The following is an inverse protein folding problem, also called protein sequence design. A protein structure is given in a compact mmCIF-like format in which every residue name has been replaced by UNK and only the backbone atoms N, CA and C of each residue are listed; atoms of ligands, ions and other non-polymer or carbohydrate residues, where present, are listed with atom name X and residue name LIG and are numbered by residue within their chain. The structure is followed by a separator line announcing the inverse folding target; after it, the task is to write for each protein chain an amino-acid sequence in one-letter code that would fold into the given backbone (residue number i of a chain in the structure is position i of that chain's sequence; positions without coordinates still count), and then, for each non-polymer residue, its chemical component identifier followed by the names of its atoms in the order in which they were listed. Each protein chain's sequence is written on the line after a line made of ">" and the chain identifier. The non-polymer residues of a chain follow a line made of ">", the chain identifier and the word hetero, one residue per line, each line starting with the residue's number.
data_IF_732389088599
#
_entry.id   IF_732389088599
#
_cell.length_a   1.000
_cell.length_b   1.000
_cell.length_c   1.000
_cell.angle_alpha   90.00
_cell.angle_beta   90.00
_cell.angle_gamma   90.00
#
_symmetry.space_group_name_H-M   'P 1'
#
loop_
_entity.id
_entity.type
_entity.pdbx_description
1 polymer ?
#
# COMPACT_ATOMS: atom_id res chain seq x y z
N UNK A 1 -57.71 -1.88 42.93
CA UNK A 1 -57.61 -1.65 41.21
C UNK A 1 -56.25 -2.29 40.92
N UNK A 2 -56.43 -3.61 40.33
CA UNK A 2 -54.63 -4.45 40.56
C UNK A 2 -55.60 -5.39 38.92
N UNK A 3 -55.66 -4.94 38.10
CA UNK A 3 -55.94 -6.42 36.68
C UNK A 3 -55.26 -5.56 35.68
N UNK A 4 -54.14 -6.67 34.90
CA UNK A 4 -53.16 -5.89 33.87
C UNK A 4 -52.17 -6.88 33.86
N UNK A 5 -51.51 -7.72 34.77
CA UNK A 5 -50.10 -8.24 34.44
C UNK A 5 -50.17 -9.55 34.48
N UNK A 6 -50.98 -10.39 34.30
CA UNK A 6 -50.83 -11.92 34.53
C UNK A 6 -51.07 -12.46 33.42
N UNK A 7 -52.10 -11.76 31.97
CA UNK A 7 -52.07 -12.71 30.94
C UNK A 7 -50.81 -12.62 29.92
N UNK A 8 -49.56 -11.74 30.33
CA UNK A 8 -48.66 -11.65 29.12
C UNK A 8 -48.14 -12.96 29.70
N UNK A 9 -47.67 -13.25 30.61
CA UNK A 9 -46.90 -14.86 30.86
C UNK A 9 -47.35 -15.65 30.71
N UNK A 10 -48.75 -15.67 30.45
CA UNK A 10 -49.24 -17.50 29.99
C UNK A 10 -49.33 -17.88 28.39
N UNK A 11 -48.90 -17.00 27.95
CA UNK A 11 -49.08 -17.55 26.11
C UNK A 11 -47.67 -17.23 25.72
N UNK A 12 -46.55 -17.34 26.51
CA UNK A 12 -45.41 -17.93 25.89
C UNK A 12 -44.65 -18.68 26.02
N UNK A 13 -45.62 -19.75 27.53
CA UNK A 13 -45.02 -20.95 27.86
C UNK A 13 -46.22 -22.18 26.89
N UNK A 14 -46.70 -21.88 26.05
CA UNK A 14 -47.66 -22.98 24.89
C UNK A 14 -47.28 -23.35 23.69
N UNK A 15 -46.36 -21.68 23.42
CA UNK A 15 -46.31 -21.99 21.81
C UNK A 15 -44.43 -22.34 22.05
N UNK A 16 -44.24 -22.99 23.11
CA UNK A 16 -43.02 -23.37 23.14
C UNK A 16 -42.96 -25.26 23.17
N UNK A 17 -43.91 -25.75 22.57
CA UNK A 17 -43.82 -26.87 22.59
C UNK A 17 -44.32 -27.36 20.94
N UNK A 18 -43.53 -28.31 20.45
CA UNK A 18 -43.82 -28.95 18.97
C UNK A 18 -43.27 -27.67 17.59
N UNK A 19 -42.06 -27.33 18.06
CA UNK A 19 -41.10 -27.47 17.02
C UNK A 19 -39.82 -28.80 17.28
N UNK A 20 -40.39 -30.16 16.73
CA UNK A 20 -39.52 -31.35 16.40
C UNK A 20 -38.50 -30.77 15.88
N UNK A 21 -36.84 -30.06 16.63
CA UNK A 21 -36.06 -29.89 15.88
C UNK A 21 -35.34 -31.36 15.89
N UNK A 22 -35.17 -31.54 14.85
CA UNK A 22 -34.11 -32.89 14.94
C UNK A 22 -33.71 -33.45 15.69
N UNK A 23 -33.40 -34.53 16.78
CA UNK A 23 -32.50 -35.06 17.55
C UNK A 23 -31.60 -35.05 17.20
N UNK A 24 -30.13 -33.85 17.57
CA UNK A 24 -29.30 -33.80 17.10
C UNK A 24 -28.57 -32.13 16.57
N UNK A 25 -29.56 -31.35 16.69
CA UNK A 25 -29.24 -29.99 15.67
C UNK A 25 -29.41 -28.99 17.28
N UNK A 26 -29.46 -29.02 18.26
CA UNK A 26 -29.35 -27.92 19.61
C UNK A 26 -27.86 -28.98 19.98
N UNK A 27 -27.60 -30.39 19.87
CA UNK A 27 -26.71 -30.26 20.69
C UNK A 27 -25.46 -30.41 19.57
N UNK A 28 -25.42 -30.10 18.53
CA UNK A 28 -24.17 -29.82 17.43
C UNK A 28 -24.04 -28.13 17.96
N UNK A 29 -25.30 -27.36 18.15
CA UNK A 29 -24.90 -25.92 18.09
C UNK A 29 -24.26 -25.76 19.45
N UNK A 30 -24.64 -26.65 20.80
CA UNK A 30 -24.12 -26.35 21.79
C UNK A 30 -23.00 -26.72 21.65
N UNK A 31 -22.46 -28.07 21.03
CA UNK A 31 -20.89 -28.32 20.60
C UNK A 31 -19.86 -27.05 20.06
N UNK A 32 -20.61 -26.48 19.04
CA UNK A 32 -19.85 -25.20 18.36
C UNK A 32 -20.11 -24.02 19.02
N UNK A 33 -20.41 -23.89 20.19
CA UNK A 33 -20.56 -22.72 21.04
C UNK A 33 -19.48 -23.20 22.02
N UNK A 34 -19.45 -24.53 22.70
CA UNK A 34 -18.24 -24.79 24.02
C UNK A 34 -16.88 -24.84 22.71
N UNK A 35 -17.13 -24.97 21.83
CA UNK A 35 -15.70 -25.11 21.05
C UNK A 35 -15.53 -23.19 20.81
N UNK A 36 -16.08 -22.66 20.29
CA UNK A 36 -15.60 -21.54 20.30
C UNK A 36 -16.01 -20.28 21.01
N UNK A 37 -16.33 -20.87 22.24
CA UNK A 37 -15.45 -20.31 24.15
C UNK A 37 -14.44 -20.90 24.28
N UNK A 38 -13.85 -21.69 23.91
CA UNK A 38 -12.94 -23.07 24.71
C UNK A 38 -11.45 -21.90 23.34
N UNK A 39 -11.79 -21.48 21.85
CA UNK A 39 -11.05 -20.87 20.94
C UNK A 39 -10.74 -19.40 21.44
N UNK A 40 -11.79 -18.77 21.85
CA UNK A 40 -11.67 -17.65 22.77
C UNK A 40 -10.68 -17.29 23.94
N UNK A 41 -10.99 -18.58 24.67
CA UNK A 41 -10.22 -18.65 25.94
C UNK A 41 -9.05 -18.96 25.73
N UNK A 42 -8.74 -19.48 24.43
CA UNK A 42 -7.18 -19.50 24.33
C UNK A 42 -6.55 -18.28 23.77
N UNK A 43 -7.36 -17.46 22.77
CA UNK A 43 -6.89 -16.63 22.14
C UNK A 43 -6.90 -15.13 22.84
N UNK A 44 -7.48 -14.92 23.93
CA UNK A 44 -7.75 -14.66 25.31
C UNK A 44 -6.24 -14.66 25.78
N UNK A 45 -6.08 -15.85 26.41
CA UNK A 45 -4.31 -16.15 27.28
C UNK A 45 -3.27 -15.91 26.06
N UNK A 46 -3.38 -15.91 24.41
CA UNK A 46 -2.51 -15.57 23.94
C UNK A 46 -2.64 -14.60 23.60
N UNK A 47 -3.43 -13.48 23.54
CA UNK A 47 -3.05 -11.94 23.44
C UNK A 47 -2.49 -11.37 25.14
N UNK A 48 -3.16 -12.34 26.24
CA UNK A 48 -2.17 -11.95 27.28
C UNK A 48 -1.24 -11.93 28.06
N UNK A 49 -0.72 -13.07 27.33
CA UNK A 49 0.93 -13.32 26.82
C UNK A 49 1.72 -12.67 26.24
N UNK A 50 1.36 -11.92 24.87
CA UNK A 50 1.94 -11.42 23.89
C UNK A 50 1.77 -9.66 24.29
N UNK A 51 0.88 -9.49 25.24
CA UNK A 51 0.68 -8.23 25.78
C UNK A 51 2.00 -7.79 26.92
N UNK A 52 2.12 -9.32 27.72
CA UNK A 52 3.06 -8.85 28.29
C UNK A 52 4.60 -9.36 27.79
N UNK A 53 4.96 -9.75 26.06
CA UNK A 53 6.02 -9.96 25.80
C UNK A 53 6.38 -8.27 25.53
N UNK A 54 5.51 -7.54 24.82
CA UNK A 54 5.55 -6.37 24.31
C UNK A 54 6.01 -5.43 25.27
N UNK A 55 5.46 -5.59 26.73
CA UNK A 55 5.88 -4.84 27.89
C UNK A 55 7.05 -5.14 28.09
N UNK A 56 7.72 -5.98 27.94
CA UNK A 56 8.82 -6.89 28.01
C UNK A 56 10.23 -5.99 27.59
N UNK A 57 9.69 -6.29 26.01
CA UNK A 57 10.62 -5.83 24.86
C UNK A 57 10.65 -4.47 25.36
N UNK A 58 9.64 -3.64 25.10
CA UNK A 58 9.65 -2.12 25.46
C UNK A 58 10.74 -1.80 26.65
N UNK A 59 10.35 -2.57 28.15
CA UNK A 59 11.21 -2.57 29.20
C UNK A 59 12.56 -2.30 28.22
N UNK A 60 13.08 -3.48 28.08
CA UNK A 60 14.15 -3.72 27.69
C UNK A 60 14.76 -2.69 26.46
N UNK A 61 13.92 -2.21 25.14
CA UNK A 61 14.16 -1.08 24.55
C UNK A 61 14.24 0.24 25.43
N UNK A 62 14.22 0.84 26.14
CA UNK A 62 14.16 1.64 27.47
C UNK A 62 15.14 1.51 28.15
N UNK A 63 15.49 0.65 28.51
CA UNK A 63 16.41 0.32 29.35
C UNK A 63 18.28 0.61 28.49
N UNK A 64 17.80 -0.18 27.26
CA UNK A 64 19.12 -0.24 26.08
C UNK A 64 19.05 1.28 25.95
N UNK A 65 18.29 2.31 25.69
CA UNK A 65 18.44 2.95 25.37
C UNK A 65 18.65 4.55 25.91
N UNK A 66 18.38 4.25 27.70
CA UNK A 66 18.74 4.97 28.21
C UNK A 66 20.38 4.69 28.38
N UNK A 67 21.01 3.76 28.37
CA UNK A 67 21.87 3.12 28.50
C UNK A 67 22.95 4.40 27.73
N UNK A 68 22.21 4.22 25.91
CA UNK A 68 22.64 5.12 25.15
C UNK A 68 23.23 6.36 25.32
N UNK A 69 21.83 6.74 25.86
CA UNK A 69 21.87 8.13 25.85
C UNK A 69 22.47 8.87 27.33
N UNK A 70 23.08 7.68 27.90
CA UNK A 70 24.05 8.05 28.98
C UNK A 70 25.55 7.92 28.46
N UNK A 71 25.85 6.69 27.75
CA UNK A 71 26.89 7.10 26.96
C UNK A 71 27.30 7.96 25.93
N UNK A 72 26.05 8.69 25.23
CA UNK A 72 26.24 10.03 24.44
C UNK A 72 26.93 11.20 25.40
N UNK A 73 26.05 11.54 26.69
CA UNK A 73 26.26 12.48 27.42
C UNK A 73 27.54 12.50 27.91
N UNK A 74 27.84 11.54 28.19
CA UNK A 74 29.43 11.18 28.91
C UNK A 74 30.49 11.51 27.76
N UNK A 75 30.17 11.00 26.28
CA UNK A 75 31.35 11.36 25.60
C UNK A 75 30.92 12.92 24.82
N UNK A 76 29.95 13.25 25.20
CA UNK A 76 29.75 14.82 24.80
C UNK A 76 30.48 15.70 25.57
N UNK A 77 30.57 15.36 27.01
CA UNK A 77 30.69 15.98 28.36
C UNK A 77 32.10 15.72 28.25
N UNK A 78 32.89 14.80 27.58
CA UNK A 78 34.39 14.36 27.65
C UNK A 78 34.81 15.68 26.52
N UNK A 79 34.56 15.02 25.09
CA UNK A 79 33.91 16.53 24.16
C UNK A 79 34.84 17.72 24.59
N UNK A 80 33.27 18.09 24.87
CA UNK A 80 33.36 19.84 25.32
C UNK A 80 34.66 19.97 26.62
N UNK A 81 35.15 19.22 27.70
CA UNK A 81 36.79 19.36 28.23
C UNK A 81 37.53 19.54 27.16
N UNK A 82 37.66 18.63 26.30
CA UNK A 82 39.33 18.49 25.86
C UNK A 82 38.79 20.05 24.90
N UNK A 83 38.13 20.32 24.23
CA UNK A 83 37.57 21.61 23.46
C UNK A 83 37.67 22.54 24.29
N UNK A 84 37.80 22.89 25.38
CA UNK A 84 37.94 23.92 26.38
C UNK A 84 39.61 23.83 26.61
N UNK A 85 39.99 22.28 26.94
CA UNK A 85 41.68 22.54 26.93
C UNK A 85 42.60 22.72 25.92
N UNK A 86 42.20 22.60 25.08
CA UNK A 86 42.65 22.87 23.22
C UNK A 86 42.41 24.20 22.96
N UNK A 87 41.51 25.21 23.72
CA UNK A 87 41.07 26.53 23.37
C UNK A 87 42.07 26.97 24.47
N UNK A 88 41.92 27.21 25.40
CA UNK A 88 42.93 27.32 26.52
C UNK A 88 44.63 27.06 25.94
N UNK A 89 44.55 26.40 25.65
CA UNK A 89 46.51 25.76 25.19
C UNK A 89 46.37 26.69 23.87
N UNK A 90 45.45 27.23 22.86
CA UNK A 90 45.58 28.17 21.51
C UNK A 90 45.81 29.42 21.98
N UNK A 91 45.19 29.76 23.37
CA UNK A 91 45.05 31.15 23.80
C UNK A 91 46.52 31.56 24.41
N UNK A 92 47.12 30.59 25.21
CA UNK A 92 48.60 30.73 25.56
C UNK A 92 49.26 30.63 24.35
N UNK A 93 49.39 29.90 23.47
CA UNK A 93 50.22 29.49 21.97
C UNK A 93 50.05 31.14 21.27
N UNK A 94 49.03 31.76 21.60
CA UNK A 94 48.48 33.10 20.61
C UNK A 94 49.48 34.31 21.72
N UNK A 95 49.22 34.41 22.73
CA UNK A 95 49.96 35.25 23.84
C UNK A 95 51.74 35.16 23.51
N UNK A 96 51.80 33.77 23.76
CA UNK A 96 53.55 33.25 23.38
C UNK A 96 53.99 34.45 22.23
N UNK A 97 52.65 33.92 21.00
CA UNK A 97 53.18 34.31 19.29
C UNK A 97 53.18 35.94 19.56
N UNK A 98 52.51 36.36 20.31
CA UNK A 98 52.41 38.39 20.66
C UNK A 98 53.46 39.04 21.20
N UNK A 99 54.32 38.05 22.03
CA UNK A 99 54.92 38.02 22.91
C UNK A 99 56.35 38.10 21.96
N UNK A 100 56.34 37.21 21.42
CA UNK A 100 57.54 37.08 20.36
C UNK A 100 57.64 38.26 19.24
N UNK A 101 56.37 38.75 18.80
CA UNK A 101 56.34 39.16 17.72
C UNK A 101 56.56 40.77 18.48
N UNK A 102 56.31 40.80 19.81
CA UNK A 102 56.71 42.32 20.22
C UNK A 102 58.51 42.34 20.26
N UNK A 103 58.81 41.40 20.92
CA UNK A 103 60.35 40.92 20.77
C UNK A 103 60.72 41.16 19.17
N UNK A 104 60.47 40.82 18.22
CA UNK A 104 61.00 40.99 16.66
C UNK A 104 60.68 42.35 16.53
N UNK A 105 59.81 43.06 16.47
CA UNK A 105 59.30 44.35 16.72
C UNK A 105 60.83 45.60 17.61
N UNK A 106 60.80 44.93 18.59
CA UNK A 106 61.83 45.89 19.44
C UNK A 106 63.51 45.54 18.94
N UNK A 107 63.52 44.67 18.14
CA UNK A 107 64.54 44.00 17.26
C UNK A 107 64.78 45.00 16.14
N UNK A 108 63.93 44.62 15.34
CA UNK A 108 63.51 45.66 14.20
C UNK A 108 64.20 46.97 14.44
N UNK A 109 63.16 47.94 15.36
CA UNK A 109 63.45 49.13 15.83
C UNK A 109 64.73 49.28 16.07
N UNK A 110 65.83 48.64 16.48
CA UNK A 110 67.00 48.90 16.77
C UNK A 110 67.99 48.76 15.72
N UNK A 111 67.99 47.99 15.11
CA UNK A 111 68.33 47.63 13.59
C UNK A 111 67.97 48.87 12.72
N UNK A 112 66.50 49.51 12.48
CA UNK A 112 66.77 50.66 11.94
C UNK A 112 67.14 51.69 12.31
N UNK A 113 67.58 51.96 13.66
CA UNK A 113 68.66 53.08 14.71
C UNK A 113 69.70 52.73 13.80
N UNK A 114 70.34 51.60 14.22
CA UNK A 114 71.90 51.60 14.01
C UNK A 114 71.97 51.58 12.47
N UNK A 115 70.92 51.57 11.75
CA UNK A 115 70.97 52.06 10.32
C UNK A 115 71.14 53.17 10.08
N UNK A 116 70.03 54.01 10.81
CA UNK A 116 69.91 55.80 10.58
C UNK A 116 71.61 56.01 11.36
N UNK A 117 71.93 55.94 12.23
CA UNK A 117 73.08 56.27 12.80
C UNK A 117 74.01 55.80 13.34
N UNK A 118 75.41 54.85 12.67
CA UNK A 118 76.22 54.27 13.04
C UNK A 118 77.19 54.73 13.77
N UNK A 119 77.18 56.09 13.77
CA UNK A 119 78.37 55.91 15.10
C UNK A 119 77.65 55.74 16.46
N UNK A 120 75.89 54.88 16.53
CA UNK A 120 75.40 54.89 17.44
C UNK A 120 76.24 53.46 18.21
N UNK A 121 76.67 52.59 17.18
CA UNK A 121 77.20 51.68 17.66
C UNK A 121 79.12 51.57 18.35
N UNK A 122 79.71 52.81 18.04
CA UNK A 122 80.96 53.20 18.26
C UNK A 122 80.37 53.66 19.83
N UNK A 123 79.07 54.27 20.40
CA UNK A 123 79.12 55.15 21.91
C UNK A 123 78.47 53.43 22.33
N UNK A 124 77.89 52.75 22.16
CA UNK A 124 77.84 51.27 22.69
C UNK A 124 79.09 50.83 22.99
N UNK A 125 79.87 50.55 22.14
CA UNK A 125 81.01 50.53 22.25
C UNK A 125 82.43 51.00 23.12
N UNK A 126 82.32 52.34 23.30
CA UNK A 126 82.94 53.48 24.37
C UNK A 126 82.46 53.09 25.71
N UNK A 127 81.00 52.70 25.80
CA UNK A 127 80.88 52.84 27.04
C UNK A 127 81.78 51.61 27.40
N UNK A 128 81.85 50.71 27.06
CA UNK A 128 82.67 49.27 27.15
C UNK A 128 83.99 49.86 27.36
N UNK A 129 84.83 50.73 27.03
CA UNK A 129 86.24 50.78 26.65
C UNK A 129 87.18 52.10 26.88
N UNK A 130 86.53 53.03 27.29
CA UNK A 130 87.02 54.32 28.19
C UNK A 130 87.37 53.94 29.82
N UNK A 131 88.56 53.27 29.92
CA UNK A 131 89.44 52.99 31.27
C UNK A 131 91.00 53.43 30.98
N UNK A 132 91.54 53.84 30.15
CA UNK A 132 93.10 53.95 30.09
C UNK A 132 93.17 54.95 29.35
N UNK A 133 94.18 55.83 30.55
CA UNK A 133 94.66 57.71 30.15
C UNK A 133 95.77 57.40 29.33
N UNK A 134 95.63 58.88 29.30
CA UNK A 134 96.51 60.22 28.71
C UNK A 134 97.49 59.83 29.81
N UNK A 135 99.08 60.77 28.92
CA UNK A 135 99.60 61.85 27.93
C UNK A 135 101.15 62.03 28.23
N UNK A 136 101.86 62.46 27.52
CA UNK A 136 102.52 64.26 27.33
C UNK A 136 103.78 63.72 28.23
N UNK A 137 104.76 64.33 28.17
CA UNK A 137 105.88 64.98 26.80
C UNK A 137 107.18 65.41 27.22
N UNK A 138 108.29 65.23 27.03
CA UNK A 138 109.60 66.20 26.26
C UNK A 138 110.35 67.08 27.48
N UNK A 139 111.58 67.03 27.68
CA UNK A 139 113.05 66.84 27.07
C UNK A 139 113.91 67.79 27.58
N UNK A 140 115.20 67.52 27.59
CA UNK A 140 116.19 68.19 27.25
C UNK A 140 117.81 68.03 26.52
N UNK A 141 117.62 67.49 25.37
CA UNK A 141 118.12 68.19 24.28
C UNK A 141 119.27 67.54 23.82
N UNK A 142 120.32 66.55 24.53
CA UNK A 142 121.57 65.68 23.92
C UNK A 142 122.11 64.84 24.82
N UNK A 143 122.32 65.02 25.98
CA UNK A 143 122.07 64.10 27.00
C UNK A 143 120.30 63.75 27.30
N UNK A 144 119.87 65.00 26.93
CA UNK A 144 118.00 64.74 27.06
C UNK A 144 117.54 63.93 25.65
N UNK A 145 118.70 64.29 24.43
CA UNK A 145 118.48 63.77 23.24
C UNK A 145 118.44 62.41 23.47
N UNK A 146 119.94 61.68 24.08
CA UNK A 146 120.23 59.84 24.36
C UNK A 146 119.43 59.50 25.26
N UNK A 147 118.91 60.57 26.30
CA UNK A 147 117.65 60.11 27.07
C UNK A 147 116.64 60.04 26.28
N UNK A 148 116.15 60.86 25.56
CA UNK A 148 114.95 61.07 24.81
C UNK A 148 114.93 59.72 24.16
N UNK A 149 116.33 59.32 23.70
CA UNK A 149 116.42 57.91 22.62
C UNK A 149 116.44 57.11 23.29
N UNK A 150 116.59 57.32 24.57
CA UNK A 150 116.58 55.98 25.70
C UNK A 150 115.47 55.67 26.28
N UNK A 151 114.32 56.50 26.03
CA UNK A 151 112.90 57.10 26.49
C UNK A 151 112.47 56.46 25.20
N UNK A 152 112.93 56.75 24.01
CA UNK A 152 112.04 56.49 22.66
C UNK A 152 112.42 55.14 22.66
N UNK A 153 113.07 54.43 23.05
CA UNK A 153 113.55 52.94 22.58
C UNK A 153 113.05 52.23 23.98
N UNK A 154 113.14 52.82 25.09
CA UNK A 154 112.04 52.05 26.57
C UNK A 154 110.75 52.13 26.14
N UNK A 155 110.34 53.28 24.98
CA UNK A 155 108.60 53.37 25.07
C UNK A 155 108.49 52.58 23.93
N UNK A 156 109.26 52.39 22.88
CA UNK A 156 109.63 51.03 21.97
C UNK A 156 109.07 49.87 22.19
N UNK A 157 110.30 49.55 23.43
CA UNK A 157 110.29 48.16 24.44
C UNK A 157 108.94 47.82 24.64
N UNK A 158 108.61 49.20 25.50
CA UNK A 158 107.31 48.68 26.24
C UNK A 158 106.13 48.80 24.87
N UNK A 159 106.18 49.62 24.06
CA UNK A 159 104.68 49.30 22.98
C UNK A 159 105.49 47.83 22.15
N UNK A 160 106.46 47.44 22.05
CA UNK A 160 106.74 46.14 21.76
C UNK A 160 105.90 45.21 22.45
N UNK A 161 106.31 45.04 23.64
CA UNK A 161 106.07 44.49 24.59
C UNK A 161 104.44 44.13 24.87
N UNK A 162 103.61 45.72 24.68
CA UNK A 162 102.66 45.77 25.01
C UNK A 162 101.60 45.57 23.95
N UNK A 163 101.99 45.75 22.49
CA UNK A 163 101.92 45.14 21.05
C UNK A 163 101.65 43.38 21.46
N UNK A 164 103.07 42.87 21.65
CA UNK A 164 102.98 41.61 22.03
C UNK A 164 102.06 40.50 22.86
N UNK A 165 101.56 41.29 24.25
CA UNK A 165 100.91 41.23 25.14
C UNK A 165 99.25 41.24 24.53
N UNK A 166 99.02 42.31 23.77
CA UNK A 166 97.94 42.44 22.86
C UNK A 166 97.56 41.05 22.11
N UNK A 167 98.62 41.14 21.21
CA UNK A 167 98.69 40.01 20.16
C UNK A 167 98.50 38.65 20.98
N UNK A 168 98.73 38.33 22.08
CA UNK A 168 98.49 36.93 22.65
C UNK A 168 97.31 37.56 23.41
N UNK A 169 96.60 38.40 23.86
CA UNK A 169 95.39 38.29 24.28
C UNK A 169 94.04 37.95 22.98
N UNK A 170 94.79 38.93 21.89
CA UNK A 170 93.93 38.49 21.07
C UNK A 170 93.98 37.30 20.23
N UNK A 171 95.07 36.15 20.71
CA UNK A 171 94.95 34.80 19.57
C UNK A 171 94.81 34.08 20.85
N UNK A 172 94.20 34.39 21.88
CA UNK A 172 93.87 33.99 23.47
C UNK A 172 91.80 33.91 22.65
N UNK A 173 92.07 35.08 22.55
CA UNK A 173 90.27 35.31 22.14
C UNK A 173 90.26 34.71 21.01
N UNK A 174 90.63 34.25 19.68
CA UNK A 174 90.64 33.70 18.84
C UNK A 174 90.16 32.20 19.05
N UNK A 175 91.20 31.65 19.98
CA UNK A 175 90.96 30.48 20.13
C UNK A 175 89.76 30.42 20.90
N UNK A 176 89.21 30.82 21.77
CA UNK A 176 87.70 30.72 22.66
C UNK A 176 86.50 30.66 22.08
N UNK A 177 86.81 32.13 20.71
CA UNK A 177 85.88 32.17 19.73
C UNK A 177 85.88 30.82 18.89
N UNK A 178 87.12 30.21 18.22
CA UNK A 178 87.14 28.78 17.91
C UNK A 178 86.21 27.57 18.37
N UNK A 179 86.68 27.46 19.53
CA UNK A 179 86.17 26.74 20.46
C UNK A 179 84.39 26.57 20.67
N UNK A 180 84.46 28.28 20.96
CA UNK A 180 82.77 28.43 20.89
C UNK A 180 81.84 27.79 19.92
N UNK A 181 82.85 28.43 18.69
CA UNK A 181 82.50 28.14 17.28
C UNK A 181 81.92 26.32 16.62
N UNK A 182 82.94 25.77 17.59
CA UNK A 182 82.57 23.89 17.42
C UNK A 182 81.65 23.40 17.88
N UNK A 183 81.49 24.09 19.20
CA UNK A 183 79.94 23.98 20.33
C UNK A 183 78.85 24.33 19.58
N UNK A 184 78.47 25.41 18.82
CA UNK A 184 78.06 26.30 18.17
C UNK A 184 77.58 25.52 16.99
N UNK A 185 78.19 24.96 16.29
CA UNK A 185 78.31 23.72 14.81
C UNK A 185 77.91 22.37 15.24
N UNK A 186 78.29 21.76 16.46
CA UNK A 186 77.70 20.53 17.45
C UNK A 186 76.34 20.33 17.72
N UNK A 187 76.07 21.24 18.22
CA UNK A 187 74.47 21.78 18.64
C UNK A 187 73.93 21.92 17.66
N UNK A 188 74.25 22.61 16.48
CA UNK A 188 73.17 23.27 15.69
C UNK A 188 73.20 21.95 14.19
N UNK A 189 73.79 20.81 14.01
CA UNK A 189 73.62 19.74 13.63
C UNK A 189 73.24 18.92 14.47
N UNK A 190 73.22 18.82 15.54
CA UNK A 190 72.09 17.90 16.28
C UNK A 190 70.69 18.53 16.55
N UNK A 191 70.29 19.85 16.71
CA UNK A 191 69.09 20.39 16.11
C UNK A 191 68.78 20.28 14.73
N UNK A 192 69.48 19.98 13.94
CA UNK A 192 69.34 19.80 12.35
C UNK A 192 68.77 18.38 12.04
N UNK A 193 69.46 17.09 12.87
CA UNK A 193 68.71 15.74 13.06
C UNK A 193 67.72 15.80 13.55
N UNK A 194 67.00 16.65 14.47
CA UNK A 194 65.80 15.96 15.52
C UNK A 194 65.05 16.93 14.81
N UNK A 195 65.17 17.64 13.63
CA UNK A 195 64.18 18.42 13.29
C UNK A 195 64.02 17.55 11.84
N UNK A 196 64.67 16.89 11.34
CA UNK A 196 64.61 16.03 10.39
C UNK A 196 63.60 14.24 10.69
N UNK A 197 64.19 13.97 11.93
CA UNK A 197 63.67 12.67 12.51
C UNK A 197 62.13 13.31 13.02
N UNK A 198 61.64 14.51 13.26
CA UNK A 198 60.49 15.07 13.37
C UNK A 198 59.55 15.30 12.55
N UNK A 199 60.23 15.39 11.43
CA UNK A 199 59.53 15.68 10.03
C UNK A 199 59.29 14.25 9.60
N UNK A 200 60.22 13.02 9.65
CA UNK A 200 60.13 11.86 9.29
C UNK A 200 59.01 10.78 10.40
N UNK A 201 58.77 10.94 11.10
CA UNK A 201 58.90 9.92 12.30
C UNK A 201 57.15 10.12 13.03
N UNK A 202 56.18 11.22 12.74
CA UNK A 202 54.85 11.38 13.30
C UNK A 202 53.68 11.70 12.68
N UNK A 203 54.26 12.93 12.29
CA UNK A 203 52.98 13.34 11.69
C UNK A 203 52.34 13.06 10.05
N UNK A 204 53.22 12.17 9.33
CA UNK A 204 52.89 11.70 8.14
C UNK A 204 52.25 10.43 8.21
N UNK A 205 52.71 9.60 9.30
CA UNK A 205 52.21 8.38 9.85
C UNK A 205 50.57 8.52 10.11
N UNK A 206 50.42 9.20 11.33
CA UNK A 206 48.87 9.68 11.39
C UNK A 206 48.46 10.13 10.51
N UNK A 207 48.57 11.21 9.66
CA UNK A 207 47.97 11.37 8.80
C UNK A 207 47.32 10.33 7.31
N UNK A 208 48.30 9.85 7.50
CA UNK A 208 47.62 8.34 6.42
C UNK A 208 47.16 7.38 7.00
N UNK A 209 47.22 7.42 8.58
CA UNK A 209 46.67 6.37 9.69
C UNK A 209 44.96 7.20 9.10
N UNK A 210 44.65 8.62 9.34
CA UNK A 210 43.73 9.12 9.49
C UNK A 210 42.83 9.00 7.85
N UNK A 211 43.64 9.39 7.09
CA UNK A 211 43.60 8.84 5.66
C UNK A 211 42.77 7.70 4.89
N UNK A 212 43.75 6.38 6.15
CA UNK A 212 42.82 4.92 5.90
C UNK A 212 41.79 5.03 6.59
N UNK A 213 41.54 5.24 7.71
CA UNK A 213 40.26 5.42 8.64
C UNK A 213 39.25 5.96 7.97
N UNK A 214 39.66 6.75 7.36
CA UNK A 214 38.26 7.99 6.75
C UNK A 214 37.86 7.05 5.37
N UNK A 215 38.39 6.77 4.71
CA UNK A 215 38.57 6.20 3.53
C UNK A 215 37.48 4.66 3.51
N UNK A 216 37.87 3.89 4.83
CA UNK A 216 37.13 2.61 5.41
C UNK A 216 35.78 3.32 6.36
N UNK A 217 35.62 4.17 6.90
CA UNK A 217 34.20 4.81 7.33
C UNK A 217 33.35 5.52 6.23
N UNK A 218 34.27 5.93 4.73
CA UNK A 218 33.23 6.18 3.55
C UNK A 218 32.49 4.80 3.13
N UNK A 219 33.67 3.69 2.85
CA UNK A 219 33.59 2.41 2.43
C UNK A 219 31.80 1.71 3.32
N UNK A 220 31.96 1.96 4.49
CA UNK A 220 31.10 1.65 5.37
C UNK A 220 29.98 2.15 5.56
N UNK A 221 30.10 3.70 5.07
CA UNK A 221 29.03 4.59 4.81
C UNK A 221 28.23 4.25 3.66
N UNK A 222 29.06 3.76 2.75
CA UNK A 222 28.27 3.21 1.26
C UNK A 222 27.55 2.67 1.48
N UNK A 223 27.89 1.22 2.13
CA UNK A 223 27.37 -0.32 2.71
C UNK A 223 26.18 0.14 3.39
N UNK A 224 25.97 0.48 4.05
CA UNK A 224 25.09 0.97 4.95
C UNK A 224 23.82 2.00 4.18
N UNK A 225 24.00 2.48 3.16
CA UNK A 225 23.26 3.38 2.44
C UNK A 225 22.37 2.39 1.38
N UNK A 226 23.89 1.61 0.98
CA UNK A 226 23.17 0.37 -0.02
C UNK A 226 21.98 -0.50 0.78
N UNK A 227 22.40 -1.02 2.12
CA UNK A 227 21.23 -2.26 2.82
C UNK A 227 20.01 -0.92 3.10
N UNK A 228 19.90 0.21 3.11
CA UNK A 228 19.01 1.34 3.36
C UNK A 228 18.16 1.23 1.84
N UNK A 229 18.97 1.32 1.36
CA UNK A 229 17.59 1.48 0.54
C UNK A 229 17.41 0.36 -0.40
N UNK A 230 17.86 -0.93 -0.24
CA UNK A 230 17.33 -2.42 -0.55
C UNK A 230 16.18 -2.47 0.36
N UNK A 231 16.63 -1.84 1.79
CA UNK A 231 15.63 -2.00 2.93
C UNK A 231 13.81 -1.39 2.63
N UNK A 232 14.31 0.09 1.97
CA UNK A 232 13.23 0.40 1.23
C UNK A 232 12.53 -0.04 0.46
N UNK A 233 13.22 -0.70 -0.53
CA UNK A 233 12.87 -1.12 -1.56
C UNK A 233 11.98 -2.35 -1.40
N UNK A 234 12.19 -3.10 0.00
CA UNK A 234 11.81 -4.26 0.46
C UNK A 234 10.01 -3.63 1.10
N UNK A 235 10.48 -2.94 1.94
CA UNK A 235 8.90 -1.87 2.52
C UNK A 235 8.41 -1.64 1.43
N UNK A 236 7.95 -1.11 0.09
CA UNK A 236 7.67 -0.99 -0.64
C UNK A 236 7.39 -1.64 -1.52
N UNK A 237 7.46 -3.27 -1.64
CA UNK A 237 7.07 -4.36 -2.09
C UNK A 237 5.82 -4.70 -1.12
N UNK A 238 6.59 -4.65 0.24
CA UNK A 238 5.61 -5.02 1.10
C UNK A 238 4.19 -4.32 1.21
N UNK A 239 4.23 -2.84 1.29
CA UNK A 239 3.29 -2.38 1.40
C UNK A 239 2.31 -2.58 0.32
N UNK A 240 2.94 -2.70 -1.78
CA UNK A 240 2.05 -3.11 -2.56
C UNK A 240 1.46 -4.60 -2.13
N UNK A 241 2.09 -5.49 -1.82
CA UNK A 241 1.23 -6.46 -1.34
C UNK A 241 0.43 -6.53 -0.50
N UNK A 242 0.20 -5.55 0.98
CA UNK A 242 -0.50 -5.78 1.60
C UNK A 242 -1.95 -4.73 1.17
N UNK A 243 -1.46 -4.16 0.58
CA UNK A 243 -2.88 -2.86 -0.15
C UNK A 243 -3.45 -4.34 -1.13
N UNK A 244 -2.71 -4.58 -1.85
CA UNK A 244 -3.29 -6.07 -3.19
C UNK A 244 -4.15 -7.11 -2.32
N UNK A 245 -3.46 -7.42 -0.78
CA UNK A 245 -4.48 -7.92 -0.06
C UNK A 245 -5.54 -7.52 0.55
N UNK A 246 -5.28 -6.56 0.98
CA UNK A 246 -6.37 -5.94 1.53
C UNK A 246 -7.47 -5.34 0.38
N UNK A 247 -7.53 -5.39 -1.06
CA UNK A 247 -8.49 -5.12 -1.88
C UNK A 247 -9.31 -6.83 -2.18
N UNK A 248 -8.21 -7.79 -2.44
CA UNK A 248 -8.67 -8.90 -2.50
C UNK A 248 -9.78 -9.25 -1.10
N UNK A 249 -9.11 -9.28 -0.02
CA UNK A 249 -9.81 -9.31 1.30
C UNK A 249 -11.38 -8.79 1.00
N UNK A 250 -11.30 -7.37 0.67
CA UNK A 250 -13.21 -6.36 0.66
C UNK A 250 -13.51 -7.16 -0.31
N UNK A 251 -13.26 -7.61 -2.00
CA UNK A 251 -13.49 -8.37 -2.63
C UNK A 251 -14.61 -9.79 -2.27
N UNK A 252 -13.44 -10.52 -1.53
CA UNK A 252 -13.81 -11.58 -1.12
C UNK A 252 -15.46 -11.46 0.37
N UNK A 253 -15.44 -10.26 1.27
CA UNK A 253 -15.99 -9.81 2.56
C UNK A 253 -17.63 -9.17 1.39
N UNK A 254 -17.17 -8.86 0.09
CA UNK A 254 -18.62 -8.86 -0.51
C UNK A 254 -19.21 -9.96 -1.16
N UNK A 255 -18.70 -10.68 -1.94
CA UNK A 255 -19.02 -11.77 -2.43
C UNK A 255 -19.98 -12.75 -1.28
N UNK A 256 -18.91 -12.80 -0.23
CA UNK A 256 -19.75 -13.61 1.00
C UNK A 256 -20.85 -13.18 1.34
N UNK A 257 -20.90 -11.69 1.51
CA UNK A 257 -22.09 -10.81 1.56
C UNK A 257 -23.60 -11.64 0.50
N UNK A 258 -22.98 -11.30 -0.49
CA UNK A 258 -24.06 -11.94 -1.69
C UNK A 258 -24.68 -13.02 -1.17
N UNK A 259 -23.57 -13.95 -1.53
CA UNK A 259 -23.49 -14.97 -1.06
C UNK A 259 -25.02 -15.43 0.15
N UNK A 260 -24.92 -15.18 1.21
CA UNK A 260 -25.58 -14.50 2.26
C UNK A 260 -26.88 -14.59 2.27
N UNK A 261 -27.12 -13.59 1.27
CA UNK A 261 -28.50 -12.66 0.78
C UNK A 261 -29.25 -13.94 0.05
N UNK A 262 -28.58 -14.61 -0.98
CA UNK A 262 -28.94 -15.51 -1.70
C UNK A 262 -29.07 -16.22 -0.55
N UNK A 263 -28.64 -16.79 -0.05
CA UNK A 263 -29.25 -18.07 0.87
C UNK A 263 -30.27 -17.45 1.46
N UNK A 264 -30.41 -16.59 2.38
CA UNK A 264 -31.57 -16.10 2.50
C UNK A 264 -32.81 -16.35 1.65
N UNK A 265 -32.80 -15.63 0.78
CA UNK A 265 -33.51 -15.52 -0.30
C UNK A 265 -34.13 -17.20 -0.59
N UNK A 266 -33.33 -18.14 -1.13
CA UNK A 266 -33.47 -19.52 -1.07
C UNK A 266 -34.19 -20.06 -0.30
N UNK A 267 -33.67 -20.20 1.34
CA UNK A 267 -34.10 -20.40 2.62
C UNK A 267 -36.18 -19.79 2.48
N UNK A 268 -35.92 -18.80 2.26
CA UNK A 268 -37.98 -18.22 2.19
C UNK A 268 -38.12 -18.70 1.04
N UNK A 269 -37.93 -18.88 -0.21
CA UNK A 269 -38.40 -19.69 -1.23
C UNK A 269 -38.28 -21.23 -0.72
N UNK A 270 -38.02 -21.94 -0.04
CA UNK A 270 -38.13 -23.45 -0.04
C UNK A 270 -39.47 -23.36 1.37
N UNK A 271 -39.39 -22.34 2.08
CA UNK A 271 -40.12 -22.22 3.00
C UNK A 271 -41.99 -21.82 2.36
N UNK A 272 -41.62 -20.69 1.27
CA UNK A 272 -42.80 -21.23 0.96
C UNK A 272 -43.49 -21.73 0.30
N UNK A 273 -42.68 -22.89 -0.78
CA UNK A 273 -42.94 -24.23 -1.27
C UNK A 273 -43.28 -25.42 -0.45
N UNK A 274 -42.78 -25.07 0.91
CA UNK A 274 -43.33 -26.47 1.79
C UNK A 274 -44.79 -25.88 2.53
N UNK A 275 -44.50 -24.30 2.39
CA UNK A 275 -46.01 -24.56 2.67
C UNK A 275 -47.58 -24.46 1.77
N UNK A 276 -46.81 -24.54 0.50
CA UNK A 276 -47.65 -24.75 -0.46
C UNK A 276 -47.63 -26.45 -0.81
N UNK A 277 -46.96 -27.29 -0.13
CA UNK A 277 -46.65 -28.78 -0.19
C UNK A 277 -48.24 -29.02 0.67
N UNK A 278 -48.02 -28.43 1.70
CA UNK A 278 -49.03 -28.83 3.28
C UNK A 278 -50.11 -28.50 2.70
N UNK A 279 -50.51 -27.53 2.10
CA UNK A 279 -52.07 -26.88 1.51
C UNK A 279 -52.30 -28.11 0.59
N UNK A 280 -51.04 -28.50 -0.70
CA UNK A 280 -51.76 -29.62 -1.50
C UNK A 280 -52.09 -30.87 -1.19
N UNK A 281 -50.88 -31.73 0.00
CA UNK A 281 -51.77 -32.75 1.11
C UNK A 281 -52.46 -32.29 1.80
N UNK A 282 -53.42 -31.48 2.23
CA UNK A 282 -54.54 -30.92 2.94
C UNK A 282 -55.85 -31.13 1.85
N UNK A 283 -55.52 -30.91 0.63
CA UNK A 283 -56.33 -30.78 -0.20
C UNK A 283 -56.83 -32.27 -0.65
N UNK A 284 -55.52 -32.81 -0.81
CA UNK A 284 -55.74 -34.58 -1.50
C UNK A 284 -56.18 -35.32 -0.13
N UNK A 285 -56.15 -34.74 1.09
CA UNK A 285 -56.86 -35.65 2.11
C UNK A 285 -58.59 -35.43 1.80
N UNK A 286 -58.89 -33.84 1.89
CA UNK A 286 -59.92 -33.73 1.43
C UNK A 286 -60.75 -34.42 0.25
N UNK A 287 -60.16 -34.50 -0.24
CA UNK A 287 -60.93 -35.25 -1.78
C UNK A 287 -60.29 -36.76 -1.43
N UNK A 288 -59.77 -37.38 -0.87
CA UNK A 288 -59.76 -38.87 -0.61
C UNK A 288 -60.84 -39.02 0.91
N UNK A 289 -61.28 -38.24 1.45
CA UNK A 289 -62.74 -37.77 2.35
C UNK A 289 -64.08 -38.03 1.58
N UNK A 290 -63.84 -36.58 0.24
CA UNK A 290 -64.67 -36.85 -0.51
C UNK A 290 -65.06 -38.57 -1.06
N UNK A 291 -64.03 -38.50 -1.84
CA UNK A 291 -64.28 -40.21 -2.40
C UNK A 291 -64.58 -41.02 -1.44
N UNK A 292 -64.24 -41.03 -0.20
CA UNK A 292 -64.66 -42.24 0.19
C UNK A 292 -66.45 -42.29 0.90
N UNK A 293 -66.80 -40.69 1.08
CA UNK A 293 -68.24 -40.71 0.96
C UNK A 293 -69.14 -40.12 0.03
N UNK A 294 -68.65 -40.71 -1.51
CA UNK A 294 -69.51 -41.08 -2.77
C UNK A 294 -69.27 -42.61 -2.82
N UNK A 295 -68.03 -43.24 -2.34
CA UNK A 295 -68.17 -44.73 -2.49
C UNK A 295 -68.99 -45.07 -1.31
N UNK A 296 -69.55 -44.17 -0.33
CA UNK A 296 -70.60 -44.98 0.14
C UNK A 296 -71.88 -44.14 0.32
N UNK A 297 -72.28 -43.57 -0.86
CA UNK A 297 -73.14 -43.45 -1.33
C UNK A 297 -74.34 -44.88 -1.24
N UNK A 298 -74.89 -44.98 -0.13
CA UNK A 298 -76.01 -46.31 -0.33
C UNK A 298 -76.63 -46.64 -1.65
N UNK A 299 -76.40 -47.50 -2.25
CA UNK A 299 -77.32 -47.70 -3.53
C UNK A 299 -78.47 -48.32 -3.52
N UNK A 300 -78.90 -48.25 -2.21
CA UNK A 300 -80.25 -48.65 -1.21
C UNK A 300 -81.06 -46.81 -0.83
N UNK A 301 -80.03 -45.69 -1.33
CA UNK A 301 -81.06 -44.47 -1.35
C UNK A 301 -82.33 -44.41 -1.45
N UNK A 302 -83.32 -44.17 -1.32
CA UNK A 302 -84.90 -43.94 -1.46
C UNK A 302 -84.50 -42.70 -2.64
N UNK A 303 -83.74 -41.92 -2.23
CA UNK A 303 -83.97 -40.33 -3.34
C UNK A 303 -83.58 -40.52 -4.74
N UNK A 304 -82.39 -41.50 -4.48
CA UNK A 304 -82.20 -41.43 -5.46
C UNK A 304 -82.77 -42.82 -6.62
N UNK A 305 -83.78 -43.77 -5.67
CA UNK A 305 -84.22 -44.66 -6.62
C UNK A 305 -85.72 -43.78 -7.23
N UNK A 306 -86.08 -42.51 -6.19
CA UNK A 306 -86.98 -41.59 -6.78
C UNK A 306 -86.60 -40.84 -7.86
N UNK A 307 -85.04 -39.96 -7.66
CA UNK A 307 -84.51 -39.68 -8.99
C UNK A 307 -84.87 -40.55 -10.65
N UNK A 308 -84.26 -42.19 -10.29
CA UNK A 308 -84.25 -42.93 -11.21
C UNK A 308 -85.23 -43.66 -11.77
N UNK A 309 -86.59 -43.63 -11.00
CA UNK A 309 -87.85 -43.51 -11.60
C UNK A 309 -88.35 -42.40 -11.96
N UNK A 310 -88.08 -41.39 -11.46
CA UNK A 310 -88.58 -39.62 -12.53
C UNK A 310 -87.88 -40.04 -13.83
N UNK A 311 -86.20 -40.30 -13.92
CA UNK A 311 -85.35 -39.96 -15.40
C UNK A 311 -86.19 -40.94 -15.99
N UNK A 312 -86.77 -42.43 -15.82
CA UNK A 312 -87.32 -43.38 -16.47
C UNK A 312 -88.58 -42.75 -16.98
N UNK A 313 -89.29 -42.15 -15.89
CA UNK A 313 -90.80 -41.83 -16.83
C UNK A 313 -90.40 -40.56 -17.83
N UNK A 314 -89.25 -39.89 -17.44
CA UNK A 314 -89.39 -38.55 -18.51
C UNK A 314 -88.85 -38.75 -19.67
N UNK A 315 -87.83 -40.05 -19.67
CA UNK A 315 -87.47 -40.84 -20.71
C UNK A 315 -88.82 -41.52 -21.42
N UNK A 316 -89.73 -41.82 -20.58
CA UNK A 316 -90.31 -42.43 -21.62
C UNK A 316 -91.59 -41.28 -22.39
N UNK A 317 -91.89 -40.01 -21.37
CA UNK A 317 -92.67 -39.13 -22.17
C UNK A 317 -91.57 -38.54 -23.09
N UNK A 318 -90.15 -38.64 -23.47
CA UNK A 318 -89.24 -37.93 -24.29
C UNK A 318 -89.89 -39.02 -25.60
N UNK A 319 -89.92 -40.26 -25.01
CA UNK A 319 -89.48 -41.06 -25.87
C UNK A 319 -91.54 -40.63 -26.94
N UNK A 320 -92.01 -40.33 -26.41
CA UNK A 320 -93.30 -40.48 -26.95
C UNK A 320 -93.42 -39.31 -27.89
N UNK A 321 -92.91 -38.15 -27.08
CA UNK A 321 -92.48 -36.65 -27.61
C UNK A 321 -92.05 -37.33 -28.89
N UNK A 322 -90.69 -37.91 -29.00
CA UNK A 322 -89.99 -38.62 -30.35
C UNK A 322 -91.20 -39.09 -31.26
N UNK A 323 -91.72 -39.46 -30.42
CA UNK A 323 -92.71 -40.63 -31.67
C UNK A 323 -93.97 -39.48 -32.42
N UNK A 324 -94.26 -38.76 -31.08
CA UNK A 324 -95.48 -37.72 -31.99
C UNK A 324 -94.58 -36.44 -33.18
N UNK A 325 -93.30 -36.76 -32.78
CA UNK A 325 -92.51 -35.45 -33.85
C UNK A 325 -92.37 -36.35 -34.75
N UNK A 326 -91.68 -37.85 -34.92
CA UNK A 326 -91.72 -38.43 -36.27
C UNK A 326 -92.89 -38.29 -36.72
N UNK A 327 -94.28 -38.41 -36.06
CA UNK A 327 -95.65 -38.57 -36.69
C UNK A 327 -95.69 -36.89 -37.38
N UNK A 328 -95.44 -35.97 -37.36
CA UNK A 328 -95.40 -34.65 -37.37
C UNK A 328 -94.80 -34.15 -38.69
N UNK A 329 -93.43 -34.87 -38.46
CA UNK A 329 -92.57 -34.90 -39.96
C UNK A 329 -93.01 -35.72 -40.90
N UNK A 330 -93.33 -36.98 -40.82
CA UNK A 330 -94.15 -37.78 -41.97
C UNK A 330 -95.47 -36.70 -42.14
N UNK A 331 -96.29 -35.73 -41.07
CA UNK A 331 -97.46 -35.24 -41.68
C UNK A 331 -96.99 -34.14 -42.29
N UNK A 332 -95.63 -33.69 -42.18
CA UNK A 332 -95.64 -32.32 -43.08
C UNK A 332 -94.36 -33.20 -43.96
N UNK A 333 -93.82 -34.11 -44.20
CA UNK A 333 -93.65 -34.63 -45.33
C UNK A 333 -94.49 -35.03 -46.55
N UNK A 334 -95.81 -35.45 -46.26
CA UNK A 334 -96.94 -35.74 -47.17
C UNK A 334 -97.43 -33.99 -47.49
N UNK A 335 -97.02 -33.37 -46.60
CA UNK A 335 -97.91 -31.87 -47.20
C UNK A 335 -96.24 -31.26 -48.11
N UNK A 336 -95.21 -31.60 -47.51
CA UNK A 336 -94.65 -31.18 -48.67
C UNK A 336 -94.09 -31.93 -49.78
N UNK A 337 -94.60 -33.15 -49.55
CA UNK A 337 -94.88 -33.97 -51.17
C UNK A 337 -95.72 -33.49 -52.05
N UNK A 338 -96.93 -33.32 -51.53
CA UNK A 338 -98.26 -32.46 -52.19
C UNK A 338 -98.04 -31.18 -52.54
N UNK A 339 -96.90 -30.08 -51.76
CA UNK A 339 -96.31 -28.95 -52.56
C UNK A 339 -95.06 -28.64 -52.83
N UNK A 340 -94.88 -29.31 -53.62
CA UNK A 340 -93.12 -29.09 -54.01
C UNK A 340 -93.07 -27.98 -54.29
N UNK A 341 -91.58 -27.46 -53.74
CA UNK A 341 -90.45 -26.87 -54.66
C UNK A 341 -89.41 -26.58 -53.94
N UNK A 342 -88.50 -27.21 -55.08
CA UNK A 342 -86.72 -27.51 -54.76
C UNK A 342 -86.16 -26.17 -53.61
N UNK A 343 -85.30 -26.11 -52.88
CA UNK A 343 -84.00 -25.36 -53.09
C UNK A 343 -82.70 -26.59 -52.50
N UNK A 344 -81.93 -26.49 -53.18
CA UNK A 344 -80.40 -27.57 -52.78
C UNK A 344 -79.57 -26.27 -51.50
N UNK A 345 -78.73 -27.00 -50.71
CA UNK A 345 -77.90 -27.91 -50.86
C UNK A 345 -76.52 -26.70 -51.29
N UNK A 346 -75.41 -27.04 -50.11
CA UNK A 346 -73.98 -26.71 -49.94
C UNK A 346 -73.28 -25.85 -49.60
N UNK A 347 -72.43 -26.87 -48.60
CA UNK A 347 -70.66 -26.15 -47.88
C UNK A 347 -70.53 -25.58 -48.59
N UNK A 348 -69.35 -24.86 -48.11
CA UNK A 348 -68.07 -23.88 -48.61
C UNK A 348 -66.92 -23.81 -47.23
N UNK A 349 -66.21 -24.68 -47.32
CA UNK A 349 -65.05 -24.66 -46.18
C UNK A 349 -63.67 -24.10 -47.06
N UNK A 350 -63.39 -22.27 -46.62
CA UNK A 350 -62.32 -21.76 -47.13
C UNK A 350 -61.51 -21.61 -45.96
N UNK A 351 -60.20 -22.63 -45.88
CA UNK A 351 -58.89 -22.20 -45.05
C UNK A 351 -58.48 -20.90 -45.28
N UNK A 352 -59.01 -20.24 -45.23
CA UNK A 352 -58.82 -18.59 -45.28
C UNK A 352 -57.23 -18.67 -44.63
N UNK A 353 -56.37 -17.77 -45.54
CA UNK A 353 -55.20 -17.41 -44.92
C UNK A 353 -55.71 -15.52 -44.18
N UNK A 354 -55.84 -16.35 -42.71
CA UNK A 354 -56.39 -15.58 -41.39
C UNK A 354 -55.71 -13.93 -42.07
N UNK A 355 -56.43 -12.78 -42.38
CA UNK A 355 -55.49 -11.43 -42.63
C UNK A 355 -55.25 -10.86 -41.13
N UNK A 356 -53.77 -10.93 -40.84
CA UNK A 356 -53.22 -10.23 -39.44
C UNK A 356 -53.79 -8.95 -39.37
N UNK A 357 -54.29 -9.37 -37.72
CA UNK A 357 -55.28 -7.95 -36.84
C UNK A 357 -54.15 -7.01 -36.67
N UNK A 358 -54.40 -6.10 -36.42
CA UNK A 358 -53.83 -4.98 -35.56
C UNK A 358 -52.98 -5.31 -34.43
N UNK A 359 -53.86 -6.29 -33.66
CA UNK A 359 -53.39 -7.17 -32.49
C UNK A 359 -52.07 -8.34 -33.11
N UNK A 360 -52.52 -8.78 -34.28
CA UNK A 360 -51.23 -9.77 -34.39
C UNK A 360 -49.78 -9.19 -34.81
N UNK A 361 -50.31 -8.11 -35.47
CA UNK A 361 -48.93 -7.19 -35.95
C UNK A 361 -47.98 -6.56 -34.59
N UNK A 362 -49.38 -5.98 -33.98
CA UNK A 362 -48.54 -5.63 -32.47
C UNK A 362 -47.73 -6.16 -31.88
N UNK A 363 -48.52 -7.59 -31.59
CA UNK A 363 -47.73 -8.97 -30.94
C UNK A 363 -46.19 -9.19 -32.13
N UNK A 364 -46.43 -9.45 -32.72
CA UNK A 364 -44.95 -9.58 -33.77
C UNK A 364 -44.20 -8.61 -33.48
N UNK A 365 -44.41 -6.90 -33.84
CA UNK A 365 -43.60 -5.90 -33.66
C UNK A 365 -43.05 -5.82 -31.78
N UNK A 366 -43.88 -6.36 -30.77
CA UNK A 366 -43.22 -6.60 -29.46
C UNK A 366 -42.29 -7.62 -29.70
N UNK A 367 -42.48 -8.75 -30.29
CA UNK A 367 -41.57 -9.56 -30.26
C UNK A 367 -40.14 -9.55 -31.26
N UNK A 368 -40.29 -8.62 -32.01
CA UNK A 368 -39.19 -8.39 -33.21
C UNK A 368 -38.27 -7.42 -31.83
N UNK A 369 -38.69 -6.31 -31.43
CA UNK A 369 -37.93 -5.26 -30.45
C UNK A 369 -37.25 -6.26 -29.00
N UNK A 370 -37.90 -7.36 -28.68
CA UNK A 370 -37.52 -8.32 -27.43
C UNK A 370 -36.16 -8.86 -28.01
N UNK A 371 -36.20 -9.62 -29.51
CA UNK A 371 -35.32 -10.12 -30.29
C UNK A 371 -33.95 -9.12 -30.26
N UNK A 372 -34.14 -7.75 -30.68
CA UNK A 372 -33.49 -7.23 -30.94
C UNK A 372 -32.87 -6.68 -29.52
N UNK A 373 -33.49 -6.72 -28.19
CA UNK A 373 -33.15 -6.36 -26.84
C UNK A 373 -32.30 -7.34 -26.24
N UNK A 374 -32.32 -8.53 -26.56
CA UNK A 374 -31.86 -10.08 -26.69
C UNK A 374 -30.72 -9.84 -27.67
N UNK A 375 -30.71 -9.38 -28.58
CA UNK A 375 -29.37 -9.71 -29.28
C UNK A 375 -28.21 -8.63 -28.95
N UNK A 376 -28.63 -7.39 -28.79
CA UNK A 376 -28.05 -6.06 -27.74
C UNK A 376 -27.12 -6.82 -26.49
N UNK A 377 -27.83 -7.49 -25.99
CA UNK A 377 -27.46 -8.08 -24.23
C UNK A 377 -26.31 -8.72 -24.64
N UNK A 378 -26.80 -10.30 -25.26
CA UNK A 378 -25.77 -11.20 -25.89
C UNK A 378 -24.48 -10.89 -26.61
N UNK A 379 -24.75 -9.58 -27.20
CA UNK A 379 -23.55 -8.80 -28.08
C UNK A 379 -22.65 -8.25 -27.03
N UNK A 380 -22.93 -7.65 -25.99
CA UNK A 380 -22.00 -6.98 -24.74
C UNK A 380 -21.85 -7.93 -24.06
N UNK A 381 -22.25 -8.86 -23.75
CA UNK A 381 -22.06 -10.26 -22.86
C UNK A 381 -20.45 -10.40 -23.86
N UNK A 382 -20.17 -10.85 -24.78
CA UNK A 382 -19.49 -11.45 -25.25
C UNK A 382 -18.29 -9.97 -25.19
N UNK A 383 -18.59 -8.88 -25.59
CA UNK A 383 -17.64 -7.93 -25.47
C UNK A 383 -17.23 -7.79 -23.39
N UNK A 384 -18.12 -8.10 -22.92
CA UNK A 384 -17.24 -7.82 -21.38
C UNK A 384 -16.65 -9.07 -21.17
N UNK A 385 -16.92 -10.49 -21.74
CA UNK A 385 -16.03 -11.27 -21.77
C UNK A 385 -14.62 -11.71 -22.63
N UNK A 386 -14.43 -10.76 -23.62
CA UNK A 386 -13.44 -10.13 -24.43
C UNK A 386 -12.22 -9.54 -23.30
N UNK A 387 -13.10 -8.60 -22.19
CA UNK A 387 -12.46 -7.63 -21.82
C UNK A 387 -12.21 -7.95 -20.49
N UNK A 388 -12.70 -9.57 -20.15
CA UNK A 388 -11.81 -10.51 -19.10
C UNK A 388 -12.53 -9.65 -17.56
N UNK A 389 -14.09 -9.46 -18.09
CA UNK A 389 -14.42 -8.70 -17.01
C UNK A 389 -15.84 -10.05 -16.28
N UNK A 390 -15.35 -10.65 -14.98
CA UNK A 390 -16.24 -11.53 -14.42
C UNK A 390 -17.84 -11.08 -14.09
N UNK A 391 -18.54 -10.15 -14.89
CA UNK A 391 -19.65 -10.10 -14.50
C UNK A 391 -20.61 -11.29 -14.53
N UNK A 392 -21.40 -11.05 -13.40
CA UNK A 392 -23.00 -12.04 -13.29
C UNK A 392 -23.38 -12.02 -14.81
N UNK A 393 -22.78 -13.05 -16.17
CA UNK A 393 -23.84 -12.85 -17.04
C UNK A 393 -25.27 -12.93 -16.93
N UNK A 394 -26.10 -13.64 -16.35
CA UNK A 394 -27.02 -13.94 -15.57
C UNK A 394 -27.88 -12.55 -15.34
N UNK A 395 -27.31 -11.86 -14.69
CA UNK A 395 -28.18 -10.68 -13.94
C UNK A 395 -27.96 -9.41 -15.68
N UNK A 396 -26.90 -9.36 -16.11
CA UNK A 396 -26.79 -8.48 -17.29
C UNK A 396 -27.84 -8.92 -18.45
N UNK A 397 -28.33 -10.31 -18.46
CA UNK A 397 -29.03 -10.78 -19.57
C UNK A 397 -30.76 -10.53 -18.49
N UNK A 398 -31.33 -10.54 -17.32
CA UNK A 398 -32.18 -10.40 -16.82
C UNK A 398 -32.37 -8.64 -16.65
N UNK A 399 -31.85 -8.10 -16.60
CA UNK A 399 -31.12 -6.65 -16.39
C UNK A 399 -31.95 -6.20 -18.17
N UNK A 400 -31.35 -6.18 -18.69
CA UNK A 400 -31.79 -6.19 -20.53
C UNK A 400 -33.08 -6.41 -20.91
N UNK A 401 -33.54 -7.85 -20.59
CA UNK A 401 -34.87 -8.52 -21.08
C UNK A 401 -36.21 -7.72 -20.45
N UNK A 402 -36.06 -7.01 -19.29
CA UNK A 402 -36.87 -6.48 -18.39
C UNK A 402 -36.75 -4.70 -19.08
N UNK A 403 -35.92 -4.53 -19.40
CA UNK A 403 -36.41 -3.18 -19.98
C UNK A 403 -37.17 -3.36 -21.41
N UNK A 404 -37.85 -3.14 -21.08
CA UNK A 404 -39.60 -3.38 -21.87
C UNK A 404 -39.80 -1.83 -22.16
N UNK A 405 -38.79 -1.14 -23.32
CA UNK A 405 -39.58 -0.02 -23.79
C UNK A 405 -41.47 -0.02 -23.86
N UNK A 406 -42.05 0.19 -23.52
CA UNK A 406 -42.97 0.43 -24.02
C UNK A 406 -43.33 0.33 -25.46
N UNK A 407 -43.62 -0.62 -25.76
CA UNK A 407 -43.77 -0.39 -27.76
C UNK A 407 -45.06 0.59 -27.51
N UNK A 408 -44.73 1.80 -28.15
CA UNK A 408 -46.61 2.61 -28.96
C UNK A 408 -46.96 1.60 -29.66
N UNK A 409 -48.56 1.99 -29.10
CA UNK A 409 -49.55 1.26 -29.90
C UNK A 409 -49.20 1.54 -31.70
N UNK A 410 -49.73 0.76 -32.33
CA UNK A 410 -49.16 0.81 -34.02
C UNK A 410 -50.60 1.59 -33.93
N UNK A 411 -50.27 2.62 -34.87
CA UNK A 411 -51.46 3.62 -35.67
C UNK A 411 -51.95 2.73 -36.79
N UNK A 412 -51.70 2.08 -37.42
CA UNK A 412 -52.60 1.71 -38.71
C UNK A 412 -51.81 0.57 -39.08
N UNK A 413 -52.39 -0.51 -39.93
CA UNK A 413 -51.72 -1.60 -40.25
C UNK A 413 -50.69 -1.73 -41.41
N UNK A 414 -50.55 -0.47 -41.82
CA UNK A 414 -49.71 -0.40 -42.64
C UNK A 414 -48.40 0.21 -42.59
N UNK A 415 -48.42 0.70 -41.11
CA UNK A 415 -47.28 1.47 -40.32
C UNK A 415 -46.88 0.23 -39.59
N UNK A 416 -47.73 -0.84 -39.17
CA UNK A 416 -47.67 -1.86 -38.48
C UNK A 416 -46.87 -2.53 -39.31
N UNK A 417 -47.21 -2.96 -40.50
CA UNK A 417 -46.03 -4.08 -41.32
C UNK A 417 -44.99 -3.42 -41.89
N UNK A 418 -44.56 -1.90 -41.77
CA UNK A 418 -43.26 -1.41 -42.28
C UNK A 418 -42.37 -0.84 -40.88
N UNK A 419 -43.24 -0.89 -39.56
CA UNK A 419 -42.33 -1.32 -38.64
C UNK A 419 -41.87 -2.66 -38.45
N UNK A 420 -42.76 -3.07 -38.45
CA UNK A 420 -42.07 -5.51 -38.69
C UNK A 420 -41.23 -5.41 -39.47
N UNK A 421 -41.65 -4.69 -40.91
CA UNK A 421 -40.53 -5.35 -41.43
C UNK A 421 -39.24 -4.48 -41.22
N UNK A 422 -39.00 -3.15 -40.80
CA UNK A 422 -37.44 -2.73 -40.39
C UNK A 422 -36.76 -3.61 -38.93
N UNK A 423 -37.75 -3.63 -38.17
CA UNK A 423 -37.42 -3.98 -36.91
C UNK A 423 -36.88 -5.66 -37.36
N UNK A 424 -37.68 -6.21 -37.89
CA UNK A 424 -36.89 -7.40 -38.73
C UNK A 424 -35.69 -7.41 -39.20
N UNK A 425 -35.24 -6.29 -40.35
CA UNK A 425 -34.33 -6.03 -41.04
C UNK A 425 -33.18 -5.86 -40.13
N UNK A 426 -33.31 -5.39 -39.09
CA UNK A 426 -32.46 -4.82 -38.33
C UNK A 426 -31.87 -5.98 -37.03
N UNK A 427 -33.02 -6.62 -37.01
CA UNK A 427 -32.81 -7.80 -35.88
C UNK A 427 -32.04 -9.10 -36.64
N UNK A 428 -31.99 -9.20 -37.97
CA UNK A 428 -31.41 -9.98 -38.48
C UNK A 428 -29.82 -9.46 -38.70
N UNK A 429 -29.79 -8.03 -39.41
CA UNK A 429 -28.50 -7.55 -39.16
C UNK A 429 -27.63 -7.92 -37.87
N UNK A 430 -28.34 -7.61 -36.85
CA UNK A 430 -27.73 -7.76 -35.03
C UNK A 430 -27.38 -9.15 -35.07
N UNK A 431 -28.21 -10.40 -35.71
CA UNK A 431 -27.50 -11.86 -35.01
C UNK A 431 -26.73 -12.11 -35.82
N UNK A 432 -26.52 -11.87 -37.16
CA UNK A 432 -25.60 -12.51 -38.29
C UNK A 432 -24.66 -11.68 -37.41
N UNK A 433 -24.24 -10.20 -36.96
CA UNK A 433 -23.30 -9.81 -36.33
C UNK A 433 -22.91 -10.43 -35.19
N UNK A 434 -23.38 -10.83 -34.55
CA UNK A 434 -23.75 -11.46 -33.29
C UNK A 434 -22.84 -12.93 -33.64
N UNK A 435 -23.63 -13.53 -34.53
CA UNK A 435 -23.41 -15.32 -34.89
C UNK A 435 -21.26 -14.87 -35.39
N UNK A 436 -20.92 -14.00 -36.54
CA UNK A 436 -19.93 -13.88 -36.55
C UNK A 436 -18.85 -13.06 -35.24
N UNK A 437 -19.32 -12.14 -34.34
CA UNK A 437 -18.51 -12.14 -32.89
C UNK A 437 -18.51 -13.20 -32.23
N UNK A 438 -19.34 -13.77 -32.05
CA UNK A 438 -19.44 -15.33 -31.10
C UNK A 438 -18.28 -16.18 -31.72
N UNK A 439 -18.14 -16.41 -33.14
CA UNK A 439 -17.56 -17.33 -34.06
C UNK A 439 -16.53 -17.17 -33.91
N UNK A 440 -15.89 -15.41 -33.72
CA UNK A 440 -14.44 -15.37 -33.63
C UNK A 440 -14.10 -15.40 -32.00
N UNK A 441 -14.81 -15.48 -31.06
CA UNK A 441 -14.13 -14.93 -29.52
C UNK A 441 -13.82 -16.46 -29.62
N UNK A 442 -15.26 -17.46 -29.65
CA UNK A 442 -14.63 -19.05 -29.71
C UNK A 442 -14.01 -19.17 -30.13
N UNK A 443 -13.58 -19.35 -31.40
CA UNK A 443 -12.56 -19.52 -31.98
C UNK A 443 -10.76 -19.44 -31.78
N UNK A 444 -10.84 -17.76 -31.01
CA UNK A 444 -9.99 -17.52 -30.36
C UNK A 444 -9.71 -18.09 -29.04
N UNK A 445 -10.35 -18.52 -28.59
CA UNK A 445 -10.91 -19.20 -26.69
C UNK A 445 -10.16 -20.80 -27.12
N UNK A 446 -10.58 -21.15 -27.93
CA UNK A 446 -10.00 -22.54 -28.19
C UNK A 446 -8.93 -22.46 -28.65
N UNK A 447 -8.33 -21.76 -29.63
CA UNK A 447 -6.85 -21.81 -30.21
C UNK A 447 -6.22 -21.53 -28.52
N UNK A 448 -6.67 -20.56 -27.63
CA UNK A 448 -6.15 -20.16 -26.66
C UNK A 448 -5.74 -21.19 -25.60
N UNK A 449 -6.59 -22.07 -25.55
CA UNK A 449 -6.99 -23.32 -24.84
C UNK A 449 -6.03 -24.53 -24.98
N UNK A 450 -6.36 -24.37 -26.50
CA UNK A 450 -5.18 -25.64 -27.29
C UNK A 450 -3.90 -25.05 -27.00
N UNK A 451 -3.22 -23.89 -27.18
CA UNK A 451 -2.03 -23.40 -27.28
C UNK A 451 -1.53 -23.59 -25.54
N UNK A 452 -2.11 -23.51 -24.46
CA UNK A 452 -1.90 -23.68 -23.29
C UNK A 452 -1.84 -25.06 -22.68
N UNK A 453 -2.30 -26.10 -23.41
CA UNK A 453 -2.21 -27.66 -23.24
C UNK A 453 -0.74 -28.60 -24.02
#
# INVERSE_FOLDING_TARGET
>A
MNFGAMDFARRRTESSARMDAAPGVDDRLRADLEDLKERLRVEAVEKERLKLRCARDHERFAAEYSQFEARLVRANSTLEKNRQLLETALREKDAEIASMQTQVDKQRHVIECLKQDPRLQYSLLRRHNKKVDESDQEDDEDDGRLHALEQQVSKLFSQLHEAERVKEEQAQHIETQKAANTKLMSALKKMKRKAEEAADSGVNHMLQDIQSKYMRLEADKAKVDAALDASRAEIGELQSKLDGAQTQHKVACNEAAQLRDSLKAMEAAKETLEKELDARDLYIRDLETDYKIMGKVDVANPEMEHAQRVLDRKNDELMQMEAKCKQYERQLELQQHAGGSEVDGLEGSSAGTRPLTLTDLDQLHSQAIKVENKAHAVTRMVATFEEGQHRDLQSLLIEESDAGAAVGALSSEQDGKQRILMSLMVSQTLLDDLSHSLGQTFARHIGSNCAMQ
#
